data_IF_769990806667
#
_entry.id   IF_769990806667
#
_cell.length_a   1.000
_cell.length_b   1.000
_cell.length_c   1.000
_cell.angle_alpha   90.00
_cell.angle_beta   90.00
_cell.angle_gamma   90.00
#
_symmetry.space_group_name_H-M   'P 1'
#
loop_
_entity.id
_entity.type
_entity.pdbx_description
1 polymer ?
#
# COMPACT_ATOMS: atom_id res chain seq x y z
N UNK A 1 -30.87 -44.51 13.89
CA UNK A 1 -31.10 -43.68 12.51
C UNK A 1 -30.70 -42.78 12.47
N UNK A 2 -29.64 -42.79 11.69
CA UNK A 2 -28.82 -42.15 10.28
C UNK A 2 -29.36 -40.61 9.79
N UNK A 3 -28.83 -39.86 9.50
CA UNK A 3 -29.07 -38.81 8.33
C UNK A 3 -29.00 -37.78 8.66
N UNK A 4 -28.07 -36.80 9.12
CA UNK A 4 -28.30 -35.36 8.73
C UNK A 4 -26.63 -35.40 8.69
N UNK A 5 -25.87 -35.44 7.58
CA UNK A 5 -24.07 -35.31 7.33
C UNK A 5 -23.89 -35.27 5.67
N UNK A 6 -24.96 -34.73 5.03
CA UNK A 6 -23.88 -34.53 3.53
C UNK A 6 -24.04 -33.35 3.06
N UNK A 7 -24.23 -32.51 4.00
CA UNK A 7 -24.96 -30.95 3.35
C UNK A 7 -23.72 -29.94 3.02
N UNK A 8 -22.33 -30.29 4.40
CA UNK A 8 -21.67 -29.28 4.41
C UNK A 8 -20.68 -29.53 3.40
N UNK A 9 -20.47 -30.39 2.64
CA UNK A 9 -19.17 -30.46 2.10
C UNK A 9 -18.84 -30.28 0.52
N UNK A 10 -20.80 -29.19 -0.06
CA UNK A 10 -20.70 -28.95 -1.45
C UNK A 10 -20.02 -27.24 -1.51
N UNK A 11 -19.83 -26.49 -0.47
CA UNK A 11 -19.49 -25.32 -0.60
C UNK A 11 -18.16 -25.35 -0.79
N UNK A 12 -17.08 -25.69 -0.95
CA UNK A 12 -15.87 -25.73 -1.02
C UNK A 12 -15.39 -25.68 -2.75
N UNK A 13 -16.36 -25.94 -3.59
CA UNK A 13 -15.84 -25.62 -4.89
C UNK A 13 -15.84 -24.74 -5.64
N UNK A 14 -16.30 -22.94 -4.99
CA UNK A 14 -16.10 -22.15 -5.98
C UNK A 14 -14.75 -21.22 -5.47
N UNK A 15 -13.47 -21.95 -5.57
CA UNK A 15 -12.50 -21.29 -5.49
C UNK A 15 -11.98 -21.40 -6.84
N UNK A 16 -12.30 -20.48 -7.80
CA UNK A 16 -11.82 -20.07 -8.78
C UNK A 16 -10.42 -19.11 -8.57
N UNK A 17 -9.92 -19.62 -9.62
CA UNK A 17 -8.23 -19.56 -9.86
C UNK A 17 -8.41 -17.98 -10.10
N UNK A 18 -7.35 -17.26 -8.97
CA UNK A 18 -7.31 -15.87 -8.80
C UNK A 18 -6.49 -15.36 -10.25
N UNK A 19 -6.97 -14.78 -10.79
CA UNK A 19 -5.83 -14.53 -12.61
C UNK A 19 -5.64 -13.30 -12.00
N UNK A 20 -4.24 -13.97 -11.30
CA UNK A 20 -3.08 -12.09 -11.51
C UNK A 20 -3.12 -11.95 -12.70
N UNK A 21 -3.57 -11.42 -13.67
CA UNK A 21 -3.32 -10.86 -14.37
C UNK A 21 -2.36 -9.49 -14.57
N UNK A 22 -1.13 -8.88 -15.23
CA UNK A 22 -0.22 -8.22 -15.69
C UNK A 22 -0.35 -6.55 -14.76
N UNK A 23 -1.28 -6.64 -14.19
CA UNK A 23 -1.88 -5.45 -13.06
C UNK A 23 -0.74 -5.74 -11.96
N UNK A 24 -0.08 -6.82 -11.19
CA UNK A 24 -0.13 -6.23 -9.77
C UNK A 24 1.51 -5.69 -9.58
N UNK A 25 2.18 -5.49 -10.69
CA UNK A 25 3.55 -4.72 -10.81
C UNK A 25 3.29 -3.04 -10.75
N UNK A 26 2.07 -2.67 -11.70
CA UNK A 26 1.78 -0.88 -11.98
C UNK A 26 1.03 -0.76 -11.14
N UNK A 27 0.22 -1.49 -9.95
CA UNK A 27 -0.61 -1.37 -9.11
C UNK A 27 0.10 -1.19 -7.31
N UNK A 28 1.08 -2.10 -7.70
CA UNK A 28 1.63 -2.00 -6.49
C UNK A 28 2.97 -0.66 -6.48
N UNK A 29 3.75 -0.65 -7.51
CA UNK A 29 4.41 1.23 -7.69
C UNK A 29 3.48 1.98 -7.56
N UNK A 30 2.30 2.04 -8.47
CA UNK A 30 1.61 3.45 -8.05
C UNK A 30 0.86 3.34 -6.50
N UNK A 31 0.86 2.49 -6.16
CA UNK A 31 0.75 2.49 -4.31
C UNK A 31 1.61 2.40 -3.74
N UNK A 32 3.04 2.37 -3.89
CA UNK A 32 4.18 2.53 -3.10
C UNK A 32 4.58 3.80 -2.87
N UNK A 33 4.63 4.47 -4.31
CA UNK A 33 4.56 5.49 -4.63
C UNK A 33 3.72 6.90 -4.09
N UNK A 34 2.96 6.34 -4.13
CA UNK A 34 1.60 7.10 -3.13
C UNK A 34 1.94 7.18 -1.85
N UNK A 35 2.33 5.94 -1.36
CA UNK A 35 2.62 5.70 0.24
C UNK A 35 3.45 6.72 0.94
N UNK A 36 4.95 6.37 -0.14
CA UNK A 36 5.91 7.57 0.04
C UNK A 36 5.81 8.55 -0.04
N UNK A 37 5.11 8.78 -0.98
CA UNK A 37 4.18 10.35 -1.27
C UNK A 37 3.76 11.18 -0.05
N UNK A 38 2.85 10.48 0.79
CA UNK A 38 2.80 10.67 2.18
C UNK A 38 3.52 10.96 2.76
N UNK A 39 4.05 9.76 3.24
CA UNK A 39 5.42 10.15 4.17
C UNK A 39 6.61 11.01 3.62
N UNK A 40 6.77 11.75 2.69
CA UNK A 40 7.85 12.38 2.33
C UNK A 40 6.83 14.07 2.94
N UNK A 41 5.89 14.19 2.64
CA UNK A 41 5.07 15.59 2.97
C UNK A 41 4.50 15.40 4.22
N UNK A 42 4.80 14.36 5.42
CA UNK A 42 4.37 14.09 6.56
C UNK A 42 6.06 14.31 7.55
N UNK A 43 7.16 13.67 6.77
CA UNK A 43 8.04 14.15 7.08
C UNK A 43 8.92 15.12 7.19
N UNK A 44 8.53 16.36 6.25
CA UNK A 44 8.75 17.55 6.01
C UNK A 44 8.10 18.82 7.29
N UNK A 45 6.67 18.46 7.26
CA UNK A 45 5.99 18.51 8.49
C UNK A 45 6.38 18.72 9.81
N UNK A 46 7.04 17.30 9.57
CA UNK A 46 7.85 17.02 10.99
C UNK A 46 9.45 17.25 11.48
N UNK A 47 9.47 18.35 10.22
CA UNK A 47 10.89 18.69 10.23
C UNK A 47 12.06 17.26 10.18
N UNK A 48 11.37 16.13 9.98
CA UNK A 48 12.27 14.63 9.87
C UNK A 48 13.42 14.66 9.02
N UNK A 49 14.65 14.35 9.43
CA UNK A 49 15.89 14.26 8.94
C UNK A 49 16.15 13.55 7.70
N UNK A 50 14.87 12.76 7.99
CA UNK A 50 15.15 11.26 7.36
C UNK A 50 14.04 11.43 5.98
N UNK A 51 13.55 12.36 5.43
CA UNK A 51 12.96 12.95 4.51
C UNK A 51 13.73 12.70 2.76
N UNK A 52 15.50 12.71 3.13
CA UNK A 52 15.85 12.47 2.07
C UNK A 52 15.90 10.51 1.61
N UNK A 53 16.01 9.87 2.20
CA UNK A 53 15.60 8.92 1.80
C UNK A 53 14.42 8.32 1.38
N UNK A 54 13.41 9.04 1.90
CA UNK A 54 11.71 9.14 1.61
C UNK A 54 11.72 9.16 -0.06
N UNK A 55 12.35 10.39 0.26
CA UNK A 55 12.16 11.06 -1.42
C UNK A 55 13.19 10.08 -2.34
N UNK A 56 14.53 9.41 -1.82
CA UNK A 56 14.74 8.55 -3.21
C UNK A 56 13.92 7.25 -3.24
N UNK A 57 13.49 6.84 -2.28
CA UNK A 57 12.57 5.51 -2.15
C UNK A 57 11.42 5.94 -3.56
N UNK A 58 11.02 7.27 -3.33
CA UNK A 58 9.37 7.56 -3.81
C UNK A 58 10.20 7.97 -4.96
N UNK A 59 11.16 8.21 -5.76
CA UNK A 59 11.61 8.39 -6.95
C UNK A 59 12.05 6.81 -7.73
N UNK A 60 12.60 6.31 -7.12
CA UNK A 60 12.71 4.70 -7.80
C UNK A 60 11.30 4.02 -7.76
N UNK A 61 10.74 4.58 -7.42
CA UNK A 61 8.91 3.72 -7.46
C UNK A 61 8.41 4.47 -8.51
N UNK A 62 8.47 5.74 -8.76
CA UNK A 62 8.57 6.79 -9.50
C UNK A 62 8.91 5.80 -10.81
N UNK A 63 9.91 5.88 -10.94
CA UNK A 63 10.51 4.95 -12.43
C UNK A 63 10.09 3.78 -12.34
N UNK A 64 10.16 2.93 -11.37
CA UNK A 64 9.56 1.96 -11.51
C UNK A 64 7.95 1.53 -12.04
N UNK A 65 7.09 2.50 -11.87
CA UNK A 65 6.16 3.04 -12.45
C UNK A 65 6.18 2.99 -14.06
N UNK A 66 6.95 4.50 -13.95
CA UNK A 66 6.76 4.62 -15.67
C UNK A 66 7.28 3.75 -16.54
N UNK A 67 8.48 2.73 -16.24
CA UNK A 67 9.13 1.69 -16.82
C UNK A 67 7.49 0.56 -17.38
N UNK A 68 6.44 0.51 -15.92
CA UNK A 68 5.54 -0.65 -15.97
C UNK A 68 4.21 -0.38 -16.23
N UNK A 69 3.85 0.72 -16.83
CA UNK A 69 2.61 1.37 -17.04
C UNK A 69 2.08 1.22 -18.16
N UNK A 70 1.37 0.16 -18.56
CA UNK A 70 0.61 -0.02 -20.39
C UNK A 70 0.31 1.28 -20.13
N UNK A 71 0.34 1.46 -21.78
CA UNK A 71 -0.20 2.31 -22.70
C UNK A 71 -1.65 2.43 -22.65
N UNK A 72 -2.32 3.85 -22.22
CA UNK A 72 -3.60 3.89 -22.03
C UNK A 72 -4.17 3.79 -20.55
N UNK A 73 -3.19 3.15 -19.82
CA UNK A 73 -3.34 2.86 -18.31
C UNK A 73 -2.63 4.19 -17.57
N UNK A 74 -2.53 5.24 -17.74
CA UNK A 74 -2.01 6.36 -17.03
C UNK A 74 -2.47 7.40 -16.15
N UNK A 75 -3.99 7.36 -16.28
CA UNK A 75 -4.99 7.20 -15.52
C UNK A 75 -5.51 6.60 -14.20
N UNK A 76 -5.24 5.85 -14.29
CA UNK A 76 -5.58 4.63 -13.61
C UNK A 76 -4.77 4.19 -12.84
N UNK A 77 -2.87 4.32 -13.02
CA UNK A 77 -2.11 4.49 -12.41
C UNK A 77 -2.12 6.11 -11.29
N UNK A 78 -2.70 7.03 -11.77
CA UNK A 78 -2.51 8.36 -11.35
C UNK A 78 -3.71 8.31 -10.13
N UNK A 79 -4.50 7.65 -10.41
CA UNK A 79 -5.89 7.11 -9.41
C UNK A 79 -5.39 6.40 -8.54
N UNK A 80 -4.67 5.06 -8.58
CA UNK A 80 -4.19 4.63 -7.52
C UNK A 80 -2.96 4.99 -6.86
N UNK A 81 -2.21 5.82 -7.31
CA UNK A 81 -1.41 7.03 -6.52
C UNK A 81 -1.86 8.13 -5.57
N UNK A 82 -3.19 8.47 -6.01
CA UNK A 82 -3.77 9.59 -5.28
C UNK A 82 -4.55 8.76 -4.12
N UNK A 83 -4.94 7.57 -4.27
CA UNK A 83 -6.17 6.99 -3.35
C UNK A 83 -5.11 6.11 -2.21
N UNK A 84 -3.89 5.83 -2.64
CA UNK A 84 -3.05 5.27 -1.76
C UNK A 84 -2.21 6.29 -1.31
N UNK A 85 -1.54 7.63 -1.53
CA UNK A 85 -1.50 8.74 -1.04
C UNK A 85 -2.26 8.78 0.16
N UNK A 86 -3.50 9.42 -0.39
CA UNK A 86 -4.70 10.29 0.93
C UNK A 86 -4.60 8.97 2.27
N UNK A 87 -5.12 7.99 1.75
CA UNK A 87 -5.13 6.66 2.48
C UNK A 87 -3.75 6.32 3.61
N UNK A 88 -2.54 6.64 3.00
CA UNK A 88 -1.50 6.95 4.80
C UNK A 88 -1.43 8.12 5.00
N UNK A 89 -1.75 9.01 4.24
CA UNK A 89 -1.79 10.49 5.03
C UNK A 89 -2.70 9.97 6.35
N UNK A 90 -4.05 10.02 5.90
CA UNK A 90 -4.94 9.31 7.10
C UNK A 90 -4.04 8.50 8.39
N UNK A 91 -3.54 7.72 7.71
CA UNK A 91 -2.55 6.62 9.37
C UNK A 91 -1.69 8.23 9.83
N UNK A 92 -0.90 8.75 8.88
CA UNK A 92 0.00 9.24 9.32
C UNK A 92 -0.66 10.80 10.50
N UNK A 93 -1.80 11.13 9.92
CA UNK A 93 -2.41 12.24 10.54
C UNK A 93 -2.95 11.50 12.29
N UNK A 94 -3.50 10.35 11.88
CA UNK A 94 -4.04 9.72 13.18
C UNK A 94 -2.60 9.38 13.96
N UNK A 95 -1.85 8.59 13.47
CA UNK A 95 -0.67 8.38 14.51
C UNK A 95 0.37 10.19 15.14
N UNK A 96 -0.02 10.92 14.43
CA UNK A 96 0.47 12.14 15.18
C UNK A 96 -0.43 12.79 15.71
N UNK A 97 -1.79 12.95 15.93
CA UNK A 97 -2.82 13.35 16.09
C UNK A 97 -4.10 13.15 16.92
N UNK A 98 -4.05 11.96 17.25
CA UNK A 98 -5.21 11.52 17.85
C UNK A 98 -4.96 11.35 19.16
N UNK A 99 -6.27 11.63 19.50
CA UNK A 99 -6.76 11.99 21.00
C UNK A 99 -6.26 10.75 22.11
N UNK A 100 -6.87 9.42 21.43
CA UNK A 100 -6.48 8.10 21.96
C UNK A 100 -5.36 7.48 21.58
N UNK A 101 -4.39 7.20 22.79
CA UNK A 101 -3.12 6.42 22.07
C UNK A 101 -2.64 5.34 22.14
N UNK A 102 -3.82 4.48 21.95
CA UNK A 102 -4.33 3.23 21.39
C UNK A 102 -4.38 3.39 19.64
N UNK A 103 -5.38 4.45 19.41
CA UNK A 103 -5.57 4.45 18.32
C UNK A 103 -4.35 5.19 17.30
N UNK A 104 -3.63 5.92 17.83
CA UNK A 104 -2.22 6.73 17.53
C UNK A 104 -0.99 5.09 17.28
N UNK A 105 -1.20 4.38 18.27
CA UNK A 105 0.00 3.59 18.17
C UNK A 105 -0.67 2.47 17.40
N UNK A 106 -1.77 2.04 17.18
CA UNK A 106 -2.69 1.10 15.85
C UNK A 106 -1.51 1.89 14.10
N UNK A 107 -2.35 3.46 14.51
CA UNK A 107 -1.97 3.84 12.68
C UNK A 107 -0.67 3.66 12.90
N UNK A 108 0.61 4.01 13.75
CA UNK A 108 2.11 4.01 13.40
C UNK A 108 2.15 3.11 13.20
N UNK A 109 1.79 2.19 13.79
CA UNK A 109 1.84 0.57 13.45
C UNK A 109 1.50 0.01 12.15
N UNK A 110 0.54 0.69 11.71
CA UNK A 110 -0.13 0.11 10.40
C UNK A 110 0.88 1.26 8.89
N UNK A 111 1.24 2.41 9.43
CA UNK A 111 1.70 3.04 8.08
C UNK A 111 2.85 2.68 8.10
N UNK A 112 4.01 2.45 9.54
CA UNK A 112 5.28 1.43 8.94
C UNK A 112 5.73 -0.08 8.35
N UNK A 113 4.22 -0.75 8.60
CA UNK A 113 3.87 -1.92 7.76
C UNK A 113 3.54 -1.94 6.35
N UNK A 114 3.08 -0.78 6.02
CA UNK A 114 3.07 -0.50 4.36
C UNK A 114 4.06 0.17 3.93
N UNK A 115 4.99 1.13 4.64
CA UNK A 115 6.38 1.46 3.78
C UNK A 115 7.51 0.04 4.21
N UNK A 116 6.98 -0.65 5.31
CA UNK A 116 7.98 -1.91 5.04
C UNK A 116 8.08 -2.76 3.89
N UNK A 117 6.58 -2.90 3.21
CA UNK A 117 6.04 -3.32 2.46
C UNK A 117 6.64 -3.38 1.03
N UNK A 118 6.72 -1.85 1.04
CA UNK A 118 7.01 -1.30 -0.25
C UNK A 118 8.09 -1.13 0.11
N UNK A 119 9.11 -1.15 0.92
CA UNK A 119 10.53 -1.07 0.94
C UNK A 119 11.28 -2.76 0.06
N UNK A 120 10.17 -3.94 0.61
CA UNK A 120 10.78 -5.16 0.20
C UNK A 120 10.99 -5.04 -1.32
N UNK A 121 10.23 -4.64 -2.38
CA UNK A 121 10.68 -4.39 -3.69
C UNK A 121 12.08 -3.83 -4.18
N UNK A 122 12.39 -2.96 -3.33
CA UNK A 122 13.53 -2.35 -3.54
C UNK A 122 14.83 -3.20 -3.71
N UNK A 123 15.04 -4.27 -2.53
CA UNK A 123 15.79 -5.00 -2.57
C UNK A 123 16.90 -4.54 -2.45
N UNK A 124 16.89 -3.65 -1.35
CA UNK A 124 17.92 -3.00 -0.61
C UNK A 124 18.62 -3.47 0.55
N UNK A 125 19.61 -4.48 0.52
CA UNK A 125 20.10 -4.59 1.43
C UNK A 125 21.02 -4.03 2.52
#
# INVERSE_FOLDING_TARGET
MSGLKPLLLVLCFLSGPAIAGDRPLMAAFATCAGRLSAELEHAWLMRDAGSARIEDRRRHFLSLLDATVPAGRQRDALDLRIRAKAAHAALLAQASFATRADHAQWAQRRARLEITSCAGYLLES
#
